data_IF_927644820642
#
_entry.id   IF_927644820642
#
_cell.length_a   1.000
_cell.length_b   1.000
_cell.length_c   1.000
_cell.angle_alpha   90.00
_cell.angle_beta   90.00
_cell.angle_gamma   90.00
#
_symmetry.space_group_name_H-M   'P 1'
#
loop_
_entity.id
_entity.type
_entity.pdbx_description
1 polymer ?
#
# COMPACT_ATOMS: atom_id res chain seq x y z
N UNK A 1 46.93 8.05 -22.47
CA UNK A 1 46.31 7.84 -24.22
C UNK A 1 45.36 8.26 -24.09
N UNK A 2 44.96 9.13 -24.74
CA UNK A 2 43.33 9.72 -25.57
C UNK A 2 42.98 8.76 -26.35
N UNK A 3 41.84 7.65 -26.70
CA UNK A 3 41.66 6.93 -28.12
C UNK A 3 40.77 7.67 -28.55
N UNK A 4 41.60 8.58 -29.74
CA UNK A 4 40.84 9.85 -30.75
C UNK A 4 39.96 9.24 -31.41
N UNK A 5 39.83 7.82 -31.63
CA UNK A 5 38.76 7.30 -32.98
C UNK A 5 37.35 7.25 -33.03
N UNK A 6 36.78 7.23 -34.07
CA UNK A 6 35.15 6.91 -34.11
C UNK A 6 34.65 6.27 -33.52
N UNK A 7 35.43 4.93 -33.31
CA UNK A 7 34.85 3.43 -32.86
C UNK A 7 36.21 2.82 -32.04
N UNK A 8 35.65 2.24 -30.77
CA UNK A 8 36.66 1.79 -30.19
C UNK A 8 35.89 -0.16 -29.62
N UNK A 9 36.61 -0.81 -30.45
CA UNK A 9 36.61 -2.02 -30.07
C UNK A 9 37.24 -3.07 -29.54
N UNK A 10 36.35 -3.72 -28.53
CA UNK A 10 37.71 -4.66 -26.97
C UNK A 10 37.29 -5.98 -27.69
N UNK A 11 37.49 -7.17 -27.58
CA UNK A 11 38.19 -8.23 -27.94
C UNK A 11 38.24 -8.93 -26.76
N UNK A 12 38.36 -8.32 -25.51
CA UNK A 12 38.39 -9.39 -23.94
C UNK A 12 37.64 -8.24 -23.08
N UNK A 13 37.47 -8.08 -22.22
CA UNK A 13 36.62 -7.64 -21.00
C UNK A 13 37.41 -6.31 -20.65
N UNK A 14 36.61 -5.41 -20.63
CA UNK A 14 36.48 -3.91 -20.29
C UNK A 14 36.24 -3.68 -19.11
N UNK A 15 37.11 -3.58 -17.87
CA UNK A 15 37.04 -3.20 -16.53
C UNK A 15 37.55 -1.45 -16.57
N UNK A 16 36.49 -1.03 -15.62
CA UNK A 16 36.53 0.43 -14.91
C UNK A 16 36.88 0.33 -13.80
N UNK A 17 37.61 0.89 -13.11
CA UNK A 17 38.31 1.14 -11.66
C UNK A 17 37.49 1.90 -10.83
N UNK A 18 37.69 1.69 -9.69
CA UNK A 18 36.92 2.65 -8.65
C UNK A 18 37.48 4.22 -8.88
N UNK A 19 36.51 5.32 -8.67
CA UNK A 19 36.97 6.66 -9.20
C UNK A 19 37.19 6.99 -10.28
N UNK A 20 36.51 5.88 -11.74
CA UNK A 20 36.83 6.64 -12.92
C UNK A 20 35.52 6.90 -13.31
N UNK A 21 35.09 7.60 -14.42
CA UNK A 21 34.07 8.12 -14.88
C UNK A 21 33.67 7.74 -16.08
N UNK A 22 32.69 7.31 -16.31
CA UNK A 22 32.00 7.32 -18.01
C UNK A 22 31.39 8.08 -18.09
N UNK A 23 30.72 8.76 -19.11
CA UNK A 23 30.13 10.07 -19.72
C UNK A 23 29.12 9.28 -20.81
N UNK A 24 28.02 9.75 -20.91
CA UNK A 24 27.45 9.31 -22.34
C UNK A 24 26.74 7.88 -22.14
N UNK A 25 27.11 7.28 -21.11
CA UNK A 25 26.46 5.78 -20.76
C UNK A 25 25.06 5.99 -19.92
N UNK A 26 24.12 6.49 -20.90
CA UNK A 26 22.88 6.27 -20.09
C UNK A 26 22.92 5.16 -19.19
N UNK A 27 23.08 5.55 -17.87
CA UNK A 27 22.65 4.13 -17.17
C UNK A 27 21.56 3.65 -17.42
N UNK A 28 21.30 2.12 -17.50
CA UNK A 28 20.39 1.28 -17.39
C UNK A 28 19.91 0.80 -15.90
N UNK A 29 19.52 2.04 -15.58
CA UNK A 29 19.62 1.93 -13.95
C UNK A 29 18.83 0.76 -13.31
N UNK A 30 19.78 0.40 -12.32
CA UNK A 30 19.73 -0.63 -11.44
C UNK A 30 17.90 -0.83 -10.77
N UNK A 31 17.94 -1.62 -10.75
CA UNK A 31 16.28 -1.94 -10.01
C UNK A 31 16.54 -0.69 -8.92
N UNK A 32 15.35 -0.08 -8.78
CA UNK A 32 14.83 0.97 -7.88
C UNK A 32 14.87 0.71 -6.54
N UNK A 33 15.47 1.40 -5.44
CA UNK A 33 16.00 0.65 -3.97
C UNK A 33 15.76 1.96 -3.81
N UNK A 34 15.20 1.55 -2.06
CA UNK A 34 14.90 2.70 -0.89
C UNK A 34 15.60 3.73 -1.33
N UNK A 35 17.04 3.62 -1.15
CA UNK A 35 18.00 4.99 -1.16
C UNK A 35 18.25 5.51 -2.80
N UNK A 36 17.82 5.13 -3.92
CA UNK A 36 18.13 5.45 -5.21
C UNK A 36 17.04 5.09 -6.16
N UNK A 37 16.06 5.80 -6.83
CA UNK A 37 15.11 5.50 -7.86
C UNK A 37 15.96 4.76 -8.73
N UNK A 38 15.52 4.03 -9.25
CA UNK A 38 16.36 2.97 -10.71
C UNK A 38 15.52 3.69 -11.99
N UNK A 39 16.19 3.07 -12.67
CA UNK A 39 15.65 3.56 -14.25
C UNK A 39 14.01 3.02 -14.49
N UNK A 40 13.21 3.42 -13.52
CA UNK A 40 11.73 3.32 -13.66
C UNK A 40 10.97 4.10 -14.47
N UNK A 41 10.41 3.84 -15.66
CA UNK A 41 10.07 4.62 -16.63
C UNK A 41 9.00 4.92 -16.43
N UNK A 42 8.24 5.15 -15.15
CA UNK A 42 7.06 5.61 -14.50
C UNK A 42 7.52 7.45 -15.16
N UNK A 43 5.98 8.19 -15.54
CA UNK A 43 6.32 9.16 -15.33
C UNK A 43 6.13 10.11 -14.16
N UNK A 44 6.67 11.29 -14.45
CA UNK A 44 6.95 12.21 -12.88
C UNK A 44 5.98 12.63 -12.04
N UNK A 45 5.83 12.47 -10.95
CA UNK A 45 4.46 12.68 -10.06
C UNK A 45 3.88 14.22 -10.40
N UNK A 46 2.52 13.94 -10.07
CA UNK A 46 2.00 15.05 -10.31
C UNK A 46 1.67 15.58 -8.83
N UNK A 47 0.93 17.13 -9.22
CA UNK A 47 0.14 17.49 -8.08
C UNK A 47 -1.36 16.42 -7.08
N UNK A 48 -1.52 15.89 -8.09
CA UNK A 48 -2.59 14.96 -7.57
C UNK A 48 -2.24 13.44 -6.95
N UNK A 49 -1.08 13.37 -7.21
CA UNK A 49 -0.13 12.09 -6.95
C UNK A 49 0.21 12.48 -5.22
N UNK A 50 -0.18 11.99 -4.50
CA UNK A 50 -0.12 12.74 -3.15
C UNK A 50 0.53 11.82 -2.43
N UNK A 51 0.20 10.07 -2.72
CA UNK A 51 0.73 9.06 -1.62
C UNK A 51 1.88 8.48 -2.68
N UNK A 52 2.99 8.08 -2.02
CA UNK A 52 4.05 7.51 -2.53
C UNK A 52 4.09 6.33 -2.51
N UNK A 53 5.04 5.59 -3.37
CA UNK A 53 4.60 3.81 -3.58
C UNK A 53 5.89 3.95 -2.78
N UNK A 54 5.73 2.23 -2.09
CA UNK A 54 6.72 1.84 -1.45
C UNK A 54 7.35 0.96 -2.40
N UNK A 55 8.69 0.46 -1.94
CA UNK A 55 9.19 -0.61 -2.70
C UNK A 55 9.34 -1.88 -1.74
N UNK A 56 8.91 -2.81 -1.95
CA UNK A 56 9.00 -4.63 -1.09
C UNK A 56 10.94 -4.77 -0.92
N UNK A 57 11.11 -5.85 -0.20
CA UNK A 57 12.72 -6.36 -0.22
C UNK A 57 12.43 -7.38 -1.10
N UNK A 58 11.03 -7.46 -2.01
CA UNK A 58 11.13 -8.70 -3.35
C UNK A 58 11.32 -7.74 -4.26
N UNK A 59 11.55 -6.20 -4.61
CA UNK A 59 11.63 -5.31 -5.55
C UNK A 59 10.56 -5.32 -6.22
N UNK A 60 8.79 -5.01 -5.62
CA UNK A 60 8.44 -5.03 -6.39
C UNK A 60 7.76 -3.62 -5.49
N UNK A 61 6.67 -2.71 -6.55
CA UNK A 61 5.84 -1.54 -6.26
C UNK A 61 4.75 -1.68 -5.44
N UNK A 62 4.69 -1.46 -4.51
CA UNK A 62 3.07 -1.51 -3.53
C UNK A 62 2.54 -0.45 -3.25
N UNK A 63 1.40 -0.23 -3.54
CA UNK A 63 0.38 0.94 -3.51
C UNK A 63 -0.38 0.14 -2.28
N UNK A 64 -0.68 1.05 -1.10
CA UNK A 64 -1.86 0.72 -0.43
C UNK A 64 -2.87 1.03 -1.02
N UNK A 65 -4.05 -0.45 -0.38
CA UNK A 65 -5.38 -0.33 -1.06
C UNK A 65 -6.23 1.12 -0.48
N UNK A 66 -5.88 2.20 -1.69
CA UNK A 66 -6.90 3.30 -1.88
C UNK A 66 -8.49 3.34 -2.21
N UNK A 67 -9.24 4.27 -1.62
CA UNK A 67 -9.14 4.77 -0.21
C UNK A 67 -9.01 3.16 0.70
N UNK A 68 -8.27 3.37 1.78
CA UNK A 68 -8.29 2.74 3.61
C UNK A 68 -10.00 2.49 3.56
N UNK A 69 -10.98 1.20 2.79
CA UNK A 69 -12.47 1.50 3.27
C UNK A 69 -12.03 1.03 4.90
N UNK A 70 -12.76 2.05 5.89
CA UNK A 70 -13.00 1.23 6.81
C UNK A 70 -14.22 0.10 7.07
N UNK A 71 -13.52 -0.88 7.58
CA UNK A 71 -14.27 -2.33 7.58
C UNK A 71 -15.37 -1.74 7.93
N UNK A 72 -16.99 -1.73 7.80
CA UNK A 72 -17.85 -1.38 8.44
C UNK A 72 -18.15 -2.14 9.38
N UNK A 73 -18.71 -1.87 10.53
CA UNK A 73 -19.43 -2.47 11.96
C UNK A 73 -20.65 -3.05 11.66
N UNK A 74 -20.60 -4.40 11.63
CA UNK A 74 -21.80 -5.15 11.58
C UNK A 74 -22.67 -5.63 12.45
N UNK A 75 -24.13 -5.59 13.02
CA UNK A 75 -24.43 -6.14 14.65
C UNK A 75 -24.65 -7.91 14.25
N UNK A 76 -24.46 -8.54 15.07
CA UNK A 76 -25.11 -9.67 14.96
C UNK A 76 -26.78 -10.14 14.37
N UNK A 77 -27.32 -11.13 13.57
CA UNK A 77 -28.39 -11.01 13.21
C UNK A 77 -29.64 -11.29 14.43
N UNK A 78 -30.54 -10.60 14.81
CA UNK A 78 -31.66 -10.85 15.53
C UNK A 78 -32.29 -11.69 15.20
N UNK A 79 -33.00 -12.74 15.38
CA UNK A 79 -34.13 -13.40 15.18
C UNK A 79 -35.42 -12.52 15.23
N UNK A 80 -36.75 -12.68 14.75
CA UNK A 80 -37.68 -12.57 14.76
C UNK A 80 -38.46 -12.56 16.18
N UNK A 81 -38.91 -11.70 16.73
CA UNK A 81 -39.79 -11.66 18.16
C UNK A 81 -40.95 -12.71 18.11
N UNK A 82 -41.37 -13.70 18.88
CA UNK A 82 -42.15 -14.31 18.88
C UNK A 82 -42.81 -13.62 20.19
N UNK A 83 -42.57 -12.52 20.88
CA UNK A 83 -43.35 -11.89 22.13
C UNK A 83 -44.57 -12.26 22.12
N UNK A 84 -45.40 -12.35 22.91
CA UNK A 84 -47.28 -12.20 22.97
C UNK A 84 -47.39 -11.24 24.36
N UNK A 85 -46.50 -11.34 24.95
CA UNK A 85 -46.59 -10.05 26.40
C UNK A 85 -45.48 -9.23 26.26
N UNK A 86 -45.67 -8.04 26.81
CA UNK A 86 -44.84 -7.21 26.94
C UNK A 86 -42.99 -6.90 28.16
N UNK A 87 -43.59 -8.57 28.45
CA UNK A 87 -42.06 -8.78 29.51
C UNK A 87 -41.25 -9.26 28.31
N UNK A 88 -41.57 -10.71 27.45
CA UNK A 88 -40.95 -10.97 26.69
C UNK A 88 -40.60 -10.03 25.33
N UNK A 89 -41.42 -9.11 25.08
CA UNK A 89 -41.21 -7.88 23.95
C UNK A 89 -39.70 -7.30 24.61
N UNK A 90 -39.43 -6.71 25.84
CA UNK A 90 -38.20 -6.25 26.83
C UNK A 90 -37.58 -7.16 26.45
N UNK A 91 -37.39 -8.04 26.64
CA UNK A 91 -36.25 -9.71 26.45
C UNK A 91 -35.87 -9.38 25.46
N UNK A 92 -36.82 -9.45 24.24
CA UNK A 92 -36.17 -9.58 22.56
C UNK A 92 -35.56 -8.45 22.37
N UNK A 93 -35.70 -7.02 22.78
CA UNK A 93 -35.27 -5.73 22.38
C UNK A 93 -34.22 -5.64 23.28
N UNK A 94 -34.18 -5.73 24.36
CA UNK A 94 -32.48 -5.63 24.75
C UNK A 94 -31.62 -6.44 24.38
N UNK A 95 -31.78 -7.58 23.81
CA UNK A 95 -30.62 -8.42 23.16
C UNK A 95 -30.27 -7.95 21.60
N UNK A 96 -31.73 -7.25 21.01
CA UNK A 96 -30.91 -6.49 20.28
C UNK A 96 -30.17 -5.10 20.66
N UNK A 97 -30.47 -5.01 21.34
CA UNK A 97 -29.51 -3.35 21.94
C UNK A 97 -28.24 -4.27 22.43
N UNK A 98 -27.79 -4.86 22.72
CA UNK A 98 -26.77 -5.56 23.50
C UNK A 98 -26.56 -6.10 22.37
N UNK A 99 -26.64 -6.25 21.02
CA UNK A 99 -25.90 -6.76 19.80
C UNK A 99 -25.56 -5.71 19.15
N UNK A 100 -25.99 -4.35 19.32
CA UNK A 100 -25.83 -3.37 18.79
C UNK A 100 -24.20 -2.47 19.33
N UNK A 101 -24.50 -2.84 20.51
CA UNK A 101 -23.34 -2.49 21.33
C UNK A 101 -22.16 -3.37 21.17
N UNK A 102 -22.50 -4.27 21.35
CA UNK A 102 -21.10 -4.94 20.76
C UNK A 102 -20.37 -5.00 19.32
N UNK A 103 -21.38 -4.95 18.35
CA UNK A 103 -20.81 -4.71 16.96
C UNK A 103 -20.54 -2.95 17.03
N UNK A 104 -20.46 -2.27 18.17
CA UNK A 104 -19.91 -0.66 18.04
C UNK A 104 -20.95 0.32 17.62
N UNK A 105 -22.03 0.02 17.09
CA UNK A 105 -22.82 0.52 16.33
C UNK A 105 -23.84 1.54 17.11
N UNK A 106 -24.06 1.08 18.59
CA UNK A 106 -24.26 2.20 19.76
C UNK A 106 -23.84 2.30 21.09
N UNK A 107 -23.66 3.12 21.41
CA UNK A 107 -22.72 3.23 22.85
C UNK A 107 -23.01 2.92 23.95
N UNK A 108 -22.04 2.14 24.47
CA UNK A 108 -22.38 1.28 25.82
C UNK A 108 -23.18 1.92 26.93
N UNK A 109 -23.74 1.61 27.85
CA UNK A 109 -24.58 2.12 28.75
C UNK A 109 -23.61 2.53 29.66
N UNK A 110 -24.00 4.62 30.23
CA UNK A 110 -23.51 5.49 31.11
C UNK A 110 -23.48 4.78 32.62
N UNK A 111 -22.90 4.54 33.41
CA UNK A 111 -22.34 3.95 34.85
C UNK A 111 -23.43 4.60 35.42
#
# INVERSE_FOLDING_TARGET
MEQGGEKWVVGGTLEIKEGASVTGLTSTAAPASEAALGGVKAAAKEETDTVPVKIGEDAILYVQTYPIVPEIPVAANQADSTATDVTALVTDFNALLAKLKAAGLMAADEE
#
